data_IF_273955956217
#
_entry.id   IF_273955956217
#
_cell.length_a   1.000
_cell.length_b   1.000
_cell.length_c   1.000
_cell.angle_alpha   90.00
_cell.angle_beta   90.00
_cell.angle_gamma   90.00
#
_symmetry.space_group_name_H-M   'P 1'
#
loop_
_entity.id
_entity.type
_entity.pdbx_description
1 polymer ?
#
# COMPACT_ATOMS: atom_id res chain seq x y z
N UNK A 1 10.33 62.56 -75.69
CA UNK A 1 12.20 62.67 -75.44
C UNK A 1 12.96 61.55 -75.45
N UNK A 2 13.56 61.05 -76.44
CA UNK A 2 14.83 60.44 -76.78
C UNK A 2 14.40 58.77 -75.98
N UNK A 3 15.02 57.88 -76.28
CA UNK A 3 15.96 57.24 -76.92
C UNK A 3 16.66 56.43 -75.65
N UNK A 4 16.02 55.01 -75.50
CA UNK A 4 16.89 53.62 -76.01
C UNK A 4 18.06 53.05 -74.73
N UNK A 5 18.05 51.44 -74.63
CA UNK A 5 19.12 50.43 -74.37
C UNK A 5 18.82 49.80 -73.34
N UNK A 6 18.06 48.64 -73.03
CA UNK A 6 18.58 47.14 -73.04
C UNK A 6 19.52 46.94 -71.47
N UNK A 7 18.43 45.82 -70.76
CA UNK A 7 19.01 44.35 -71.09
C UNK A 7 17.73 43.46 -70.54
N UNK A 8 17.82 42.45 -71.04
CA UNK A 8 17.13 40.99 -70.92
C UNK A 8 17.13 40.11 -70.10
N UNK A 9 16.67 39.52 -69.23
CA UNK A 9 16.54 38.06 -68.61
C UNK A 9 15.58 37.83 -67.88
N UNK A 10 14.19 37.68 -68.38
CA UNK A 10 13.26 36.01 -68.09
C UNK A 10 13.08 35.88 -66.73
N UNK A 11 11.80 35.75 -66.49
CA UNK A 11 11.07 34.70 -65.65
C UNK A 11 9.80 34.47 -65.98
N UNK A 12 9.59 33.26 -66.56
CA UNK A 12 7.93 33.48 -67.07
C UNK A 12 7.19 32.77 -65.37
N UNK A 13 6.18 33.24 -64.80
CA UNK A 13 5.34 32.89 -63.32
C UNK A 13 4.24 32.36 -64.80
N UNK A 14 3.70 31.42 -64.90
CA UNK A 14 2.30 30.67 -64.96
C UNK A 14 1.84 30.16 -63.79
N UNK A 15 0.59 30.89 -63.23
CA UNK A 15 -0.26 30.43 -62.34
C UNK A 15 -1.10 28.76 -63.10
N UNK A 16 -0.29 27.70 -62.28
CA UNK A 16 -1.08 26.38 -62.70
C UNK A 16 -2.15 26.10 -60.99
N UNK A 17 -3.55 25.73 -61.67
CA UNK A 17 -4.07 25.20 -61.16
C UNK A 17 -3.44 23.56 -60.26
N UNK A 18 -2.70 23.33 -58.96
CA UNK A 18 -3.06 21.92 -59.25
C UNK A 18 -3.98 21.47 -58.18
N UNK A 19 -5.28 20.63 -58.53
CA UNK A 19 -6.18 19.87 -58.38
C UNK A 19 -5.26 18.70 -57.54
N UNK A 20 -5.41 19.39 -56.22
CA UNK A 20 -4.90 17.97 -55.50
C UNK A 20 -6.14 17.17 -54.75
N UNK A 21 -6.38 16.02 -55.27
CA UNK A 21 -7.20 14.73 -54.53
C UNK A 21 -6.30 15.07 -53.33
N UNK A 22 -7.45 15.36 -52.34
CA UNK A 22 -7.17 15.16 -50.72
C UNK A 22 -8.06 13.70 -50.61
N UNK A 23 -7.36 12.43 -50.83
CA UNK A 23 -7.94 11.57 -49.91
C UNK A 23 -8.15 11.57 -48.60
N UNK A 24 -9.00 11.57 -47.96
CA UNK A 24 -9.69 11.39 -46.53
C UNK A 24 -8.93 10.51 -45.85
N UNK A 25 -7.95 10.42 -45.42
CA UNK A 25 -7.60 10.04 -44.48
C UNK A 25 -8.67 10.17 -43.10
N UNK A 26 -9.45 10.11 -42.48
CA UNK A 26 -9.87 9.75 -41.28
C UNK A 26 -8.93 8.56 -40.87
N UNK A 27 -8.07 9.52 -40.08
CA UNK A 27 -7.47 8.89 -38.86
C UNK A 27 -8.66 8.26 -37.58
N UNK A 28 -9.05 7.60 -38.21
CA UNK A 28 -10.14 7.25 -36.53
C UNK A 28 -8.86 7.14 -35.35
N UNK A 29 -8.86 8.05 -34.64
CA UNK A 29 -8.20 7.81 -33.39
C UNK A 29 -8.81 7.38 -32.47
N UNK A 30 -8.97 5.66 -32.59
CA UNK A 30 -9.47 4.78 -31.71
C UNK A 30 -8.80 5.40 -30.34
N UNK A 31 -9.73 5.92 -29.31
CA UNK A 31 -9.22 5.84 -27.94
C UNK A 31 -9.51 4.60 -28.16
N UNK A 32 -7.71 3.47 -28.05
CA UNK A 32 -7.86 1.88 -26.87
C UNK A 32 -8.55 2.75 -25.49
N UNK A 33 -9.41 2.04 -25.43
CA UNK A 33 -9.70 2.32 -23.72
C UNK A 33 -8.46 2.07 -23.02
N UNK A 34 -8.20 2.97 -22.42
CA UNK A 34 -6.82 2.04 -21.41
C UNK A 34 -6.94 1.17 -20.77
N UNK A 35 -6.53 0.27 -21.10
CA UNK A 35 -6.52 -1.34 -20.32
C UNK A 35 -6.28 -1.47 -18.76
N UNK A 36 -7.48 -1.71 -18.09
CA UNK A 36 -7.33 -1.76 -16.68
C UNK A 36 -7.53 -3.39 -16.54
N UNK A 37 -6.48 -3.67 -15.22
CA UNK A 37 -5.93 -4.62 -14.61
C UNK A 37 -6.85 -5.27 -13.06
N UNK A 38 -7.68 -5.74 -13.38
CA UNK A 38 -8.17 -6.06 -11.83
C UNK A 38 -7.50 -6.99 -11.15
N UNK A 39 -6.71 -6.94 -10.09
CA UNK A 39 -5.95 -7.52 -9.11
C UNK A 39 -6.83 -7.44 -7.70
N UNK A 40 -6.98 -8.78 -7.26
CA UNK A 40 -6.91 -9.32 -5.98
C UNK A 40 -6.19 -9.85 -5.27
N UNK A 41 -6.28 -9.31 -4.07
CA UNK A 41 -5.53 -10.56 -2.71
C UNK A 41 -6.79 -10.90 -1.88
N UNK A 42 -6.43 -12.28 -1.55
CA UNK A 42 -7.03 -12.96 -0.59
C UNK A 42 -5.89 -13.92 0.68
N UNK A 43 -5.74 -13.68 1.83
CA UNK A 43 -5.77 -14.68 2.48
C UNK A 43 -6.78 -15.90 2.83
N UNK A 44 -6.84 -17.13 2.18
CA UNK A 44 -7.64 -17.92 1.82
C UNK A 44 -8.14 -18.75 3.27
N UNK A 45 -7.09 -18.61 4.31
CA UNK A 45 -6.95 -19.58 5.18
C UNK A 45 -6.47 -20.82 5.03
N UNK A 46 -5.96 -21.62 5.89
CA UNK A 46 -5.36 -23.05 6.00
C UNK A 46 -5.96 -23.88 7.25
N UNK A 47 -6.10 -25.09 7.01
CA UNK A 47 -6.00 -25.80 8.02
C UNK A 47 -7.36 -26.38 8.28
N UNK A 48 -7.98 -26.80 9.57
CA UNK A 48 -9.23 -27.75 9.85
C UNK A 48 -10.48 -26.64 10.15
N UNK A 49 -9.79 -25.56 10.23
CA UNK A 49 -11.16 -24.50 10.73
C UNK A 49 -11.73 -24.08 9.03
N UNK A 50 -11.09 -24.46 8.01
CA UNK A 50 -11.27 -23.58 6.95
C UNK A 50 -11.72 -24.67 5.91
N UNK A 51 -12.49 -24.35 4.97
CA UNK A 51 -13.41 -25.44 4.16
C UNK A 51 -13.09 -24.51 2.68
N UNK A 52 -12.29 -24.70 1.42
CA UNK A 52 -11.95 -24.38 0.78
C UNK A 52 -12.86 -24.29 -0.21
N UNK A 53 -14.06 -24.74 -0.14
CA UNK A 53 -15.35 -24.40 -0.90
C UNK A 53 -15.98 -23.20 -0.60
N UNK A 54 -16.28 -23.13 0.94
CA UNK A 54 -16.41 -21.67 1.07
C UNK A 54 -15.84 -20.80 0.54
N UNK A 55 -14.33 -20.49 0.61
CA UNK A 55 -14.05 -19.49 0.44
C UNK A 55 -14.21 -19.83 -1.43
N UNK A 56 -14.02 -20.17 -2.15
CA UNK A 56 -14.20 -20.79 -3.38
C UNK A 56 -15.48 -19.65 -3.87
N UNK A 57 -16.55 -20.01 -3.00
CA UNK A 57 -17.94 -19.36 -3.35
C UNK A 57 -17.82 -17.34 -3.38
N UNK A 58 -16.84 -17.32 -2.13
CA UNK A 58 -16.90 -15.93 -2.13
C UNK A 58 -15.77 -15.40 -2.95
N UNK A 59 -14.94 -15.84 -3.62
CA UNK A 59 -14.04 -15.94 -5.16
C UNK A 59 -14.66 -15.61 -6.14
N UNK A 60 -16.03 -16.73 -6.16
CA UNK A 60 -16.86 -16.84 -7.72
C UNK A 60 -17.93 -15.67 -7.52
N UNK A 61 -18.10 -14.72 -6.32
CA UNK A 61 -19.04 -13.39 -6.43
C UNK A 61 -18.74 -12.49 -6.57
N UNK A 62 -16.79 -12.29 -6.82
CA UNK A 62 -16.02 -11.57 -7.69
C UNK A 62 -15.66 -11.28 -9.17
N UNK A 63 -16.74 -10.61 -9.64
CA UNK A 63 -16.16 -11.20 -11.26
C UNK A 63 -15.28 -10.39 -11.85
N UNK A 64 -14.89 -10.75 -13.20
CA UNK A 64 -14.22 -9.83 -13.72
C UNK A 64 -12.75 -10.00 -13.33
N UNK A 65 -12.08 -10.97 -12.50
CA UNK A 65 -10.79 -10.43 -11.93
C UNK A 65 -9.61 -11.29 -12.73
N UNK A 66 -8.53 -10.65 -12.98
CA UNK A 66 -7.44 -10.44 -14.05
C UNK A 66 -6.28 -11.35 -13.56
N UNK A 67 -5.77 -11.30 -12.02
CA UNK A 67 -4.72 -11.57 -10.96
C UNK A 67 -5.15 -11.38 -9.75
N UNK A 68 -5.27 -12.87 -9.51
CA UNK A 68 -5.28 -13.06 -8.04
C UNK A 68 -3.91 -13.45 -7.47
N UNK A 69 -3.72 -13.13 -6.13
CA UNK A 69 -2.84 -12.94 -5.37
C UNK A 69 -3.23 -14.05 -3.93
N UNK A 70 -3.11 -14.88 -3.68
CA UNK A 70 -3.49 -15.98 -2.32
C UNK A 70 -2.68 -16.19 -1.84
N UNK A 71 -2.66 -16.04 -0.12
CA UNK A 71 -1.87 -16.42 0.90
C UNK A 71 -2.55 -17.64 1.51
N UNK A 72 -2.32 -18.81 2.34
CA UNK A 72 -2.59 -19.90 2.90
C UNK A 72 -3.31 -20.82 2.31
N UNK A 73 -2.50 -21.02 1.32
CA UNK A 73 -3.23 -21.99 0.09
C UNK A 73 -3.06 -23.52 0.85
N UNK A 74 -3.57 -24.04 1.15
CA UNK A 74 -3.24 -25.75 2.29
C UNK A 74 -2.42 -26.37 1.10
N UNK A 75 -3.23 -27.16 0.18
CA UNK A 75 -2.66 -27.55 -0.83
C UNK A 75 -2.85 -27.91 -2.27
N UNK A 76 -2.33 -29.04 -3.21
CA UNK A 76 -2.89 -28.49 -4.53
C UNK A 76 -4.14 -28.76 -4.96
N UNK A 77 -5.09 -29.46 -4.09
CA UNK A 77 -6.36 -29.93 -3.95
C UNK A 77 -7.36 -28.45 -3.69
N UNK A 78 -6.77 -27.98 -2.62
CA UNK A 78 -6.94 -26.61 -2.59
C UNK A 78 -7.11 -25.33 -3.89
N UNK A 79 -5.64 -25.56 -4.04
CA UNK A 79 -5.45 -24.42 -5.33
C UNK A 79 -6.00 -24.56 -6.46
N UNK A 80 -6.59 -25.80 -6.97
CA UNK A 80 -7.24 -26.61 -8.44
C UNK A 80 -9.09 -26.08 -7.68
N UNK A 81 -9.22 -25.97 -6.29
CA UNK A 81 -10.33 -25.74 -6.28
C UNK A 81 -10.63 -24.01 -6.58
N UNK A 82 -9.83 -22.78 -5.71
CA UNK A 82 -9.90 -21.94 -5.97
C UNK A 82 -9.45 -21.40 -8.01
N UNK A 83 -8.60 -21.97 -8.38
CA UNK A 83 -8.56 -22.47 -10.20
C UNK A 83 -9.79 -21.94 -10.61
N UNK A 84 -11.13 -23.02 -10.24
CA UNK A 84 -12.36 -23.37 -10.51
C UNK A 84 -13.26 -22.22 -10.59
N UNK A 85 -12.63 -21.99 -9.03
CA UNK A 85 -13.72 -20.90 -8.82
C UNK A 85 -13.31 -19.18 -9.08
N UNK A 86 -11.75 -18.55 -9.56
CA UNK A 86 -11.37 -17.96 -10.31
C UNK A 86 -12.28 -17.37 -11.73
N UNK A 87 -12.16 -18.48 -12.49
CA UNK A 87 -13.05 -18.56 -13.89
C UNK A 87 -13.05 -20.18 -14.65
N UNK A 88 -13.25 -19.58 -15.92
CA UNK A 88 -13.34 -20.82 -17.14
C UNK A 88 -11.75 -21.02 -16.97
N UNK A 89 -11.33 -22.16 -18.60
CA UNK A 89 -10.62 -22.56 -19.11
C UNK A 89 -9.33 -21.27 -19.58
N UNK A 90 -9.91 -20.23 -19.32
CA UNK A 90 -9.02 -19.01 -19.43
C UNK A 90 -7.81 -18.78 -18.29
N UNK A 91 -7.99 -19.37 -17.17
CA UNK A 91 -7.30 -18.78 -16.31
C UNK A 91 -6.46 -19.91 -15.69
N UNK A 92 -5.09 -20.00 -15.29
CA UNK A 92 -4.11 -20.71 -14.99
C UNK A 92 -3.72 -20.62 -13.57
N UNK A 93 -3.06 -21.47 -12.64
CA UNK A 93 -2.78 -21.37 -11.66
C UNK A 93 -1.54 -21.46 -11.32
N UNK A 94 -0.36 -20.44 -10.56
CA UNK A 94 0.71 -20.79 -10.04
C UNK A 94 0.82 -21.28 -8.29
N UNK A 95 1.15 -22.65 -8.07
CA UNK A 95 1.13 -22.70 -6.63
C UNK A 95 2.80 -23.10 -5.93
N UNK A 96 3.12 -22.19 -5.49
CA UNK A 96 4.52 -21.58 -4.32
C UNK A 96 4.64 -23.30 -3.93
N UNK A 97 6.06 -23.88 -3.72
CA UNK A 97 6.52 -24.97 -3.20
C UNK A 97 6.96 -24.83 -1.84
N UNK A 98 7.30 -23.57 -1.16
CA UNK A 98 7.42 -23.26 0.31
C UNK A 98 6.18 -23.22 1.37
N UNK A 99 6.48 -22.98 2.17
CA UNK A 99 5.12 -22.50 3.52
C UNK A 99 4.63 -23.73 3.76
N UNK A 100 4.77 -25.11 3.63
CA UNK A 100 4.28 -26.36 3.95
C UNK A 100 2.60 -26.02 3.78
N UNK A 101 1.84 -26.31 4.71
CA UNK A 101 0.59 -26.37 3.97
C UNK A 101 -0.11 -24.48 3.78
N UNK A 102 0.58 -24.04 4.43
CA UNK A 102 0.41 -22.18 4.67
C UNK A 102 1.09 -21.60 2.86
N UNK A 103 0.44 -21.82 1.59
CA UNK A 103 1.37 -21.63 0.36
C UNK A 103 0.85 -20.50 -0.38
N UNK A 104 1.54 -20.25 -1.13
CA UNK A 104 1.23 -18.87 -1.87
C UNK A 104 0.73 -19.41 -3.62
N UNK A 105 -0.75 -19.14 -3.98
CA UNK A 105 -0.95 -18.95 -5.38
C UNK A 105 -1.26 -18.04 -6.41
N UNK A 106 -0.74 -17.64 -7.24
CA UNK A 106 -0.62 -16.84 -8.40
C UNK A 106 -1.98 -17.41 -9.10
N UNK A 107 -3.56 -16.49 -9.16
CA UNK A 107 -3.99 -17.28 -9.94
C UNK A 107 -4.56 -16.19 -11.61
N UNK A 108 -4.26 -16.16 -13.14
CA UNK A 108 -4.03 -15.37 -13.70
C UNK A 108 -4.82 -15.55 -15.18
N UNK A 109 -5.91 -14.63 -16.14
CA UNK A 109 -6.59 -15.08 -17.03
C UNK A 109 -5.55 -14.83 -18.29
N UNK A 110 -5.38 -15.90 -18.86
CA UNK A 110 -4.49 -16.06 -19.98
C UNK A 110 -4.39 -15.31 -21.35
N UNK A 111 -6.10 -14.96 -20.98
CA UNK A 111 -6.94 -13.95 -22.25
C UNK A 111 -6.04 -12.70 -21.87
N UNK A 112 -5.60 -12.15 -21.19
CA UNK A 112 -5.03 -10.66 -20.53
C UNK A 112 -3.76 -11.30 -20.54
N UNK A 113 -2.59 -11.93 -19.96
CA UNK A 113 -1.68 -11.83 -19.24
C UNK A 113 -0.77 -13.04 -20.00
N UNK A 114 0.56 -12.68 -21.08
CA UNK A 114 1.22 -14.04 -21.17
C UNK A 114 2.21 -13.91 -19.43
N UNK A 115 2.45 -14.96 -19.10
CA UNK A 115 3.78 -15.33 -18.29
C UNK A 115 4.79 -16.02 -18.87
N UNK A 116 5.47 -15.37 -18.31
CA UNK A 116 7.41 -15.19 -19.36
C UNK A 116 7.93 -16.33 -18.69
N UNK A 117 8.26 -16.67 -17.09
CA UNK A 117 9.01 -17.29 -16.75
C UNK A 117 8.34 -18.86 -17.42
N UNK A 118 9.54 -19.87 -17.53
CA UNK A 118 9.54 -21.42 -17.64
C UNK A 118 8.89 -21.78 -16.60
N UNK A 119 9.35 -21.25 -14.96
CA UNK A 119 9.13 -21.83 -13.63
C UNK A 119 8.90 -20.53 -12.52
N UNK A 120 7.93 -21.30 -11.77
CA UNK A 120 7.49 -20.13 -10.74
C UNK A 120 8.99 -19.85 -9.68
N UNK A 121 9.03 -17.80 -9.62
CA UNK A 121 10.02 -17.68 -8.72
C UNK A 121 9.59 -17.73 -7.33
N UNK A 122 10.49 -18.24 -6.38
CA UNK A 122 10.16 -18.51 -5.03
C UNK A 122 11.56 -17.52 -4.18
N UNK A 123 11.07 -16.45 -3.92
CA UNK A 123 12.31 -15.52 -2.62
C UNK A 123 13.07 -15.88 -1.88
N UNK A 124 14.00 -17.29 -1.74
CA UNK A 124 13.97 -17.74 -0.75
C UNK A 124 14.97 -16.85 0.19
N UNK A 125 15.65 -15.54 -0.20
CA UNK A 125 16.66 -15.08 0.66
C UNK A 125 15.91 -13.54 1.70
N UNK A 126 14.39 -13.49 1.24
CA UNK A 126 13.64 -12.75 2.14
C UNK A 126 13.51 -13.56 4.02
N UNK A 127 13.65 -14.25 3.80
CA UNK A 127 13.50 -15.39 5.13
C UNK A 127 11.85 -16.06 5.15
N UNK A 128 11.46 -16.42 5.81
CA UNK A 128 10.58 -16.84 6.66
C UNK A 128 10.15 -18.58 6.25
N UNK A 129 9.23 -18.93 6.45
CA UNK A 129 8.85 -20.11 6.04
C UNK A 129 7.73 -20.57 4.50
N UNK A 130 7.17 -19.62 4.23
CA UNK A 130 6.29 -18.64 2.94
C UNK A 130 7.38 -18.43 1.95
N UNK A 131 7.75 -18.37 1.33
CA UNK A 131 8.92 -17.27 0.44
C UNK A 131 8.03 -16.60 -0.55
N UNK A 132 7.96 -15.48 -0.87
CA UNK A 132 7.41 -14.34 -1.67
C UNK A 132 7.31 -15.22 -3.16
N UNK A 133 6.36 -15.04 -3.83
CA UNK A 133 5.77 -16.43 -4.65
C UNK A 133 5.90 -15.14 -6.13
N UNK A 134 6.60 -15.13 -7.11
CA UNK A 134 7.03 -14.06 -8.06
C UNK A 134 6.41 -14.62 -8.92
N UNK A 135 6.31 -14.02 -10.42
CA UNK A 135 5.63 -14.08 -11.25
C UNK A 135 5.86 -12.78 -12.56
N UNK A 136 6.69 -12.58 -13.89
CA UNK A 136 7.00 -12.15 -14.74
C UNK A 136 5.92 -11.90 -15.73
N UNK A 137 4.55 -11.10 -15.88
CA UNK A 137 3.91 -10.52 -16.69
C UNK A 137 3.73 -10.16 -17.91
N UNK A 138 3.48 -9.98 -19.25
CA UNK A 138 3.02 -9.41 -20.11
C UNK A 138 1.89 -9.29 -20.37
N UNK A 139 1.14 -7.98 -20.18
CA UNK A 139 -0.13 -7.53 -20.86
C UNK A 139 0.05 -7.93 -22.43
N UNK A 140 -1.36 -8.57 -22.60
CA UNK A 140 -1.40 -9.13 -24.51
C UNK A 140 -1.67 -7.75 -24.86
N UNK A 141 -2.30 -6.55 -24.73
CA UNK A 141 -2.71 -5.68 -25.60
C UNK A 141 -1.99 -4.70 -25.53
N UNK A 142 -0.97 -4.43 -24.89
CA UNK A 142 -0.06 -3.66 -24.78
C UNK A 142 1.76 -3.45 -24.82
N UNK A 143 1.61 -5.09 -24.19
CA UNK A 143 2.91 -5.67 -24.30
C UNK A 143 3.69 -4.66 -23.07
N UNK A 144 3.27 -4.57 -22.04
CA UNK A 144 3.45 -4.13 -20.66
C UNK A 144 3.84 -5.30 -19.85
N UNK A 145 5.04 -4.82 -19.24
CA UNK A 145 5.82 -6.28 -18.70
C UNK A 145 5.99 -5.99 -16.98
N UNK A 146 5.81 -6.42 -16.33
CA UNK A 146 6.05 -6.45 -15.26
C UNK A 146 6.13 -7.66 -13.97
N UNK A 147 6.36 -7.49 -12.96
CA UNK A 147 6.17 -8.51 -11.90
C UNK A 147 5.15 -8.29 -10.75
N UNK A 148 4.76 -9.51 -10.80
CA UNK A 148 3.85 -9.77 -10.04
C UNK A 148 4.33 -10.56 -8.97
N UNK A 149 3.95 -10.04 -7.34
CA UNK A 149 4.49 -11.03 -6.47
C UNK A 149 3.83 -11.02 -5.17
N UNK A 150 3.15 -12.50 -4.44
CA UNK A 150 2.57 -12.54 -3.75
C UNK A 150 3.16 -13.19 -2.45
N UNK A 151 2.83 -12.12 -1.12
CA UNK A 151 3.70 -12.23 0.16
C UNK A 151 2.25 -12.76 0.94
N UNK A 152 2.66 -13.69 2.26
CA UNK A 152 2.53 -13.77 3.12
C UNK A 152 3.64 -13.45 4.67
N UNK A 153 3.92 -12.45 5.30
CA UNK A 153 4.97 -12.10 6.14
C UNK A 153 4.88 -12.79 7.56
N UNK A 154 5.51 -13.12 8.36
CA UNK A 154 4.97 -13.93 9.46
C UNK A 154 4.40 -13.09 10.36
N UNK A 155 3.34 -13.39 11.32
CA UNK A 155 2.65 -13.39 12.13
C UNK A 155 3.24 -13.23 13.15
N UNK A 156 4.23 -14.60 13.97
CA UNK A 156 4.08 -14.88 15.74
C UNK A 156 5.55 -14.09 15.62
N UNK A 157 6.23 -13.66 14.97
CA UNK A 157 7.64 -12.71 15.25
C UNK A 157 7.67 -11.64 14.95
N UNK A 158 7.28 -10.83 15.32
CA UNK A 158 8.14 -9.01 14.77
C UNK A 158 9.26 -8.65 14.23
N UNK A 159 10.05 -9.45 14.53
CA UNK A 159 11.60 -9.67 14.58
C UNK A 159 11.50 -10.12 13.15
N UNK A 160 11.20 -11.77 12.48
CA UNK A 160 11.09 -11.99 11.29
C UNK A 160 10.52 -11.15 10.65
N UNK A 161 8.61 -9.96 10.81
CA UNK A 161 8.00 -9.60 9.57
C UNK A 161 9.01 -8.35 9.71
N UNK A 162 9.93 -7.98 10.16
CA UNK A 162 10.70 -6.71 9.98
C UNK A 162 11.86 -6.96 9.38
N UNK A 163 12.08 -8.19 9.32
CA UNK A 163 13.19 -8.69 8.10
C UNK A 163 13.07 -9.01 7.16
N UNK A 164 11.64 -9.21 6.92
CA UNK A 164 10.74 -9.73 5.67
C UNK A 164 10.38 -8.35 5.09
N UNK A 165 10.24 -7.48 5.54
CA UNK A 165 9.45 -6.24 5.11
C UNK A 165 11.33 -5.13 4.56
N UNK A 166 12.43 -5.18 5.11
CA UNK A 166 13.73 -4.76 4.75
C UNK A 166 14.17 -5.47 3.51
N UNK A 167 13.92 -6.58 3.74
CA UNK A 167 15.04 -7.52 2.29
C UNK A 167 13.76 -7.62 1.15
N UNK A 168 12.43 -7.52 1.35
CA UNK A 168 11.33 -7.59 0.32
C UNK A 168 11.25 -6.07 -0.48
N UNK A 169 11.56 -4.98 0.48
CA UNK A 169 11.73 -3.60 0.36
C UNK A 169 12.47 -3.16 -0.62
N UNK A 170 14.21 -3.95 -0.14
CA UNK A 170 15.54 -3.81 -0.89
C UNK A 170 15.33 -4.78 -2.50
N UNK A 171 14.16 -5.78 -2.46
CA UNK A 171 14.43 -6.88 -3.27
C UNK A 171 13.58 -5.76 -4.88
N UNK A 172 12.73 -5.51 -3.82
CA UNK A 172 11.69 -4.96 -4.93
C UNK A 172 12.65 -3.37 -5.91
N UNK A 173 13.19 -2.90 -5.09
CA UNK A 173 13.85 -1.23 -4.94
C UNK A 173 15.03 -1.45 -6.05
N UNK A 174 15.46 -3.03 -6.46
CA UNK A 174 17.05 -3.37 -7.37
C UNK A 174 16.03 -3.92 -9.18
N UNK A 175 14.73 -4.28 -8.45
CA UNK A 175 13.92 -4.74 -10.27
C UNK A 175 14.10 -3.05 -11.19
N UNK A 176 14.14 -3.66 -12.31
CA UNK A 176 14.27 -3.04 -12.92
C UNK A 176 12.35 -2.48 -14.17
N UNK A 177 11.52 -3.82 -13.58
CA UNK A 177 10.36 -4.28 -14.15
C UNK A 177 9.51 -3.26 -13.06
N UNK A 178 8.14 -2.23 -13.27
CA UNK A 178 7.12 -2.66 -12.64
C UNK A 178 7.15 -3.64 -11.85
N UNK A 179 6.22 -3.43 -10.65
CA UNK A 179 5.93 -4.42 -9.23
C UNK A 179 4.68 -4.17 -8.79
N UNK A 180 3.85 -5.09 -8.79
CA UNK A 180 3.05 -5.67 -8.51
C UNK A 180 2.95 -6.36 -7.41
N UNK A 181 2.59 -6.06 -5.73
CA UNK A 181 3.27 -6.57 -4.44
C UNK A 181 1.94 -6.85 -3.96
N UNK A 182 1.18 -8.11 -3.58
CA UNK A 182 0.26 -8.57 -3.09
C UNK A 182 0.27 -9.00 -1.84
N UNK A 183 -0.64 -9.19 -0.73
CA UNK A 183 -0.69 -10.62 0.18
C UNK A 183 -1.06 -9.98 1.76
N UNK A 184 -1.17 -10.93 2.13
CA UNK A 184 -1.16 -11.00 3.45
C UNK A 184 0.42 -10.12 4.17
N UNK A 185 0.48 -9.14 4.45
CA UNK A 185 2.07 -8.21 5.21
C UNK A 185 1.77 -8.68 6.52
N UNK A 186 0.55 -8.86 7.45
CA UNK A 186 1.07 -8.77 8.68
C UNK A 186 1.22 -7.46 9.40
N UNK A 187 0.99 -6.00 8.73
CA UNK A 187 1.35 -4.95 9.72
C UNK A 187 0.63 -4.38 10.25
N UNK A 188 -0.78 -5.07 10.59
CA UNK A 188 -1.34 -4.37 11.94
C UNK A 188 -1.88 -2.93 11.54
N UNK A 189 -2.31 -2.52 10.63
CA UNK A 189 -2.18 -1.36 10.45
C UNK A 189 -3.67 -0.99 11.05
N UNK A 190 -3.59 -0.07 11.97
CA UNK A 190 -4.71 0.67 12.70
C UNK A 190 -5.04 1.79 11.86
N UNK A 191 -6.48 1.60 11.01
CA UNK A 191 -7.23 2.71 10.89
C UNK A 191 -7.50 3.56 11.39
N UNK A 192 -7.78 3.87 12.45
CA UNK A 192 -8.32 5.07 13.85
C UNK A 192 -6.65 5.60 13.85
N UNK A 193 -5.78 5.21 14.84
CA UNK A 193 -4.10 5.89 14.18
C UNK A 193 -3.97 6.17 12.97
N UNK A 194 -4.22 5.46 11.89
CA UNK A 194 -3.72 5.76 10.62
C UNK A 194 -1.82 4.99 10.44
N UNK A 195 -1.60 4.46 11.24
CA UNK A 195 -0.35 3.71 11.40
C UNK A 195 -0.05 1.93 11.42
N UNK A 196 0.65 2.05 10.94
CA UNK A 196 1.60 0.14 11.24
C UNK A 196 1.94 -0.03 12.45
N UNK A 197 2.65 -1.80 12.86
CA UNK A 197 3.61 -2.06 13.21
C UNK A 197 4.66 -1.82 12.80
N UNK A 198 6.13 -1.74 13.13
CA UNK A 198 7.34 -1.71 12.70
C UNK A 198 7.77 -1.97 11.73
N UNK A 199 7.30 -2.70 11.07
CA UNK A 199 7.51 -3.55 10.16
C UNK A 199 6.73 -2.96 8.89
N UNK A 200 5.81 -2.12 9.18
CA UNK A 200 4.98 -1.43 7.91
C UNK A 200 5.87 -0.07 8.18
N UNK A 201 6.51 0.85 8.83
CA UNK A 201 7.59 1.94 8.91
C UNK A 201 8.47 1.49 8.37
N UNK A 202 8.97 0.09 8.49
CA UNK A 202 10.38 -0.55 7.71
C UNK A 202 9.85 -0.44 5.93
N UNK A 203 8.84 -0.66 5.64
CA UNK A 203 8.42 -1.09 4.44
C UNK A 203 8.60 0.23 3.30
N UNK A 204 8.14 1.02 4.74
CA UNK A 204 8.12 2.70 3.57
C UNK A 204 9.52 3.58 3.93
N UNK A 205 10.49 3.38 4.82
CA UNK A 205 11.30 4.56 5.13
C UNK A 205 12.26 4.64 3.47
N UNK A 206 12.09 3.79 2.86
CA UNK A 206 12.49 4.33 1.69
C UNK A 206 11.31 4.40 0.78
N UNK A 207 11.39 5.13 -0.56
CA UNK A 207 10.42 5.37 -1.33
C UNK A 207 10.37 4.68 -2.54
N UNK A 208 10.61 3.21 -2.33
CA UNK A 208 10.39 1.66 -3.07
C UNK A 208 8.83 1.44 -3.57
N UNK A 209 8.00 1.46 -2.25
CA UNK A 209 6.74 1.11 -2.78
C UNK A 209 6.08 2.84 -2.77
N UNK A 210 4.97 2.33 -3.38
CA UNK A 210 3.26 3.50 -3.32
C UNK A 210 2.23 2.23 -2.83
N UNK A 211 1.53 2.28 -1.97
CA UNK A 211 0.20 1.96 -1.45
C UNK A 211 -0.90 2.18 -2.59
N UNK A 212 -1.23 1.41 -3.06
CA UNK A 212 -3.06 1.25 -3.60
C UNK A 212 -3.88 0.95 -2.78
N UNK A 213 -3.85 2.47 -1.93
CA UNK A 213 -4.58 2.51 -0.50
C UNK A 213 -6.41 2.50 -0.84
N UNK A 214 -6.88 1.82 0.13
CA UNK A 214 -7.74 1.57 -0.05
C UNK A 214 -9.35 2.43 0.07
N UNK A 215 -10.01 2.52 -0.19
CA UNK A 215 -11.38 4.10 -0.78
C UNK A 215 -11.23 4.27 0.65
N UNK A 216 -11.90 3.47 1.09
CA UNK A 216 -13.00 3.19 2.63
C UNK A 216 -11.68 4.11 3.69
N UNK A 217 -10.99 4.05 3.75
CA UNK A 217 -9.45 4.89 4.64
C UNK A 217 -10.20 6.28 4.65
N UNK A 218 -10.37 6.91 3.32
CA UNK A 218 -10.81 8.33 2.73
C UNK A 218 -12.45 8.44 3.34
N UNK A 219 -13.04 7.66 3.10
CA UNK A 219 -14.63 7.71 3.45
C UNK A 219 -14.66 7.49 4.82
N UNK A 220 -14.15 7.03 5.49
CA UNK A 220 -13.88 6.40 7.22
C UNK A 220 -15.37 4.99 6.77
N UNK A 221 -15.61 4.28 6.10
CA UNK A 221 -16.33 3.53 5.91
C UNK A 221 -15.50 2.18 5.59
N UNK A 222 -14.53 1.71 6.28
CA UNK A 222 -13.64 0.41 6.65
C UNK A 222 -14.23 -0.31 7.75
N UNK A 223 -14.45 -1.37 7.83
CA UNK A 223 -14.71 -2.75 8.77
C UNK A 223 -13.91 -2.14 10.00
N UNK A 224 -14.49 -2.25 11.01
CA UNK A 224 -13.59 -1.56 11.93
C UNK A 224 -12.24 -2.42 12.50
N UNK A 225 -13.05 -3.98 12.46
CA UNK A 225 -11.53 -4.87 12.35
C UNK A 225 -10.82 -4.88 11.17
N UNK A 226 -10.59 -4.31 10.28
CA UNK A 226 -9.81 -3.68 9.03
C UNK A 226 -10.01 -4.86 7.94
N UNK A 227 -8.93 -5.94 7.43
CA UNK A 227 -9.05 -6.54 6.65
C UNK A 227 -9.24 -8.12 7.56
N UNK A 228 -9.53 -8.18 8.80
CA UNK A 228 -9.71 -9.52 9.39
C UNK A 228 -11.11 -9.44 10.11
N UNK A 229 -11.48 -10.49 10.25
CA UNK A 229 -13.05 -10.64 10.84
C UNK A 229 -12.48 -10.65 12.43
N UNK A 230 -11.35 -11.25 13.05
CA UNK A 230 -11.35 -10.92 14.32
C UNK A 230 -10.89 -9.69 15.42
N UNK A 231 -11.61 -9.28 15.83
CA UNK A 231 -11.82 -8.06 16.93
C UNK A 231 -10.01 -8.19 17.69
N UNK A 232 -9.84 -8.85 17.69
CA UNK A 232 -8.08 -9.40 18.74
C UNK A 232 -7.17 -9.01 17.12
N UNK A 233 -7.67 -8.31 16.53
CA UNK A 233 -6.75 -8.34 15.32
C UNK A 233 -6.84 -6.83 14.31
N UNK A 234 -7.76 -5.57 14.87
CA UNK A 234 -8.35 -4.71 14.67
C UNK A 234 -7.20 -4.55 13.46
N UNK A 235 -7.43 -4.28 12.28
CA UNK A 235 -5.77 -3.81 11.50
C UNK A 235 -6.00 -4.31 9.81
N UNK A 236 -5.14 -3.48 8.95
CA UNK A 236 -5.25 -3.96 7.98
C UNK A 236 -3.97 -4.75 7.48
N UNK A 237 -4.25 -6.17 7.36
CA UNK A 237 -3.68 -7.38 7.16
C UNK A 237 -3.03 -7.15 5.73
N UNK A 238 -3.90 -7.40 4.96
CA UNK A 238 -4.36 -7.17 3.27
C UNK A 238 -3.89 -5.98 2.52
N UNK A 239 -2.65 -6.36 1.78
CA UNK A 239 -2.00 -5.07 0.67
C UNK A 239 -1.47 -5.52 -0.68
N UNK A 240 -2.08 -4.07 -1.53
CA UNK A 240 -1.54 -4.01 -2.77
C UNK A 240 -0.22 -3.01 -2.54
N UNK A 241 0.77 -3.08 -2.83
CA UNK A 241 1.36 -2.02 -2.75
C UNK A 241 2.28 -2.11 -4.66
N UNK A 242 2.48 -0.73 -5.36
CA UNK A 242 3.54 -0.59 -6.13
C UNK A 242 4.54 -0.32 -6.76
N UNK A 243 5.47 -0.91 -6.74
CA UNK A 243 6.92 -0.56 -6.93
C UNK A 243 7.40 -0.31 -8.56
N UNK A 244 8.90 0.55 -8.74
CA UNK A 244 9.43 0.70 -9.52
C UNK A 244 8.78 1.84 -10.87
N UNK A 245 8.40 1.46 -11.82
CA UNK A 245 7.30 2.45 -12.60
C UNK A 245 5.89 2.13 -12.26
N UNK A 246 5.56 1.22 -12.01
CA UNK A 246 3.59 0.74 -11.28
C UNK A 246 3.80 1.83 -10.65
N UNK A 247 4.74 2.54 -9.76
CA UNK A 247 3.83 3.49 -8.88
C UNK A 247 3.11 5.15 -9.77
N UNK A 248 3.48 4.73 -10.79
CA UNK A 248 2.82 5.84 -11.50
C UNK A 248 1.92 5.69 -12.19
N UNK A 249 1.41 4.21 -12.17
CA UNK A 249 -0.35 3.64 -12.81
C UNK A 249 -1.39 4.13 -11.67
N UNK A 250 -2.32 4.50 -12.15
CA UNK A 250 -3.36 5.41 -11.18
C UNK A 250 -4.06 3.83 -10.50
N UNK A 251 -4.10 4.02 -9.55
CA UNK A 251 -5.27 2.78 -9.38
C UNK A 251 -6.56 3.40 -7.94
N UNK A 252 -7.82 2.14 -8.01
CA UNK A 252 -8.66 2.40 -6.94
C UNK A 252 -8.62 0.91 -5.96
N UNK A 253 -8.54 1.45 -4.95
CA UNK A 253 -8.61 -0.02 -3.52
C UNK A 253 -9.39 0.33 -2.97
N UNK A 254 -10.21 -1.11 -2.71
CA UNK A 254 -11.22 -1.65 -2.04
C UNK A 254 -10.73 -2.51 -0.82
N UNK A 255 -11.82 -2.50 -0.04
CA UNK A 255 -12.07 -3.69 0.58
C UNK A 255 -13.25 -4.24 -0.01
N UNK A 256 -13.36 -5.78 -0.20
CA UNK A 256 -14.66 -6.20 -0.71
C UNK A 256 -15.42 -6.74 0.67
N UNK A 257 -16.72 -6.75 0.23
CA UNK A 257 -17.78 -7.45 1.33
C UNK A 257 -17.95 -6.82 2.07
N UNK A 258 -17.68 -5.66 2.83
CA UNK A 258 -18.10 -4.52 3.16
C UNK A 258 -19.63 -3.97 3.74
N UNK A 259 -20.13 -4.43 4.96
CA UNK A 259 -21.02 -4.21 5.57
C UNK A 259 -21.90 -5.40 5.23
N UNK A 260 -21.63 -6.47 4.45
CA UNK A 260 -22.37 -7.71 4.43
C UNK A 260 -22.14 -8.73 5.68
N UNK A 261 -22.66 -9.51 5.86
CA UNK A 261 -22.58 -10.36 7.55
C UNK A 261 -21.03 -11.75 6.63
N UNK A 262 -19.78 -10.78 6.30
CA UNK A 262 -19.13 -11.78 5.74
C UNK A 262 -18.39 -12.53 6.83
N UNK A 263 -18.02 -12.07 8.21
CA UNK A 263 -17.54 -12.45 9.42
C UNK A 263 -18.34 -13.62 9.69
N UNK A 264 -19.91 -13.59 10.01
CA UNK A 264 -20.46 -14.44 10.35
C UNK A 264 -20.31 -15.79 9.84
N UNK A 265 -19.58 -15.88 8.56
CA UNK A 265 -19.16 -17.34 7.64
C UNK A 265 -18.23 -17.78 8.36
N UNK A 266 -17.03 -16.82 8.76
CA UNK A 266 -15.53 -17.56 9.45
C UNK A 266 -16.04 -18.64 10.28
N UNK A 267 -17.10 -18.88 11.68
CA UNK A 267 -17.07 -20.55 12.43
C UNK A 267 -17.55 -21.28 11.30
N UNK A 268 -18.16 -20.91 10.11
CA UNK A 268 -18.59 -22.14 9.26
C UNK A 268 -17.63 -22.63 7.79
N UNK A 269 -16.20 -21.98 8.43
CA UNK A 269 -15.04 -22.16 7.16
C UNK A 269 -14.79 -21.91 6.24
N UNK A 270 -15.33 -20.05 6.11
CA UNK A 270 -15.13 -19.09 5.77
C UNK A 270 -13.68 -18.77 5.52
N UNK A 271 -13.20 -18.01 4.77
CA UNK A 271 -11.84 -17.43 5.37
C UNK A 271 -12.17 -16.34 6.36
N UNK A 272 -11.37 -15.90 7.32
CA UNK A 272 -11.65 -14.87 8.56
C UNK A 272 -10.90 -13.66 7.76
N UNK A 273 -10.50 -13.33 6.69
CA UNK A 273 -9.57 -12.42 6.29
C UNK A 273 -10.60 -11.63 5.06
N UNK A 274 -10.76 -10.55 5.05
CA UNK A 274 -11.78 -9.81 3.66
C UNK A 274 -10.75 -9.82 2.18
N UNK A 275 -11.68 -10.05 0.97
CA UNK A 275 -10.61 -9.72 -0.17
C UNK A 275 -9.94 -8.25 -0.32
N UNK A 276 -8.94 -8.22 -0.58
CA UNK A 276 -8.66 -6.37 -1.17
C UNK A 276 -8.35 -6.46 -2.30
N UNK A 277 -9.35 -5.88 -3.13
CA UNK A 277 -9.07 -5.33 -4.67
C UNK A 277 -8.69 -4.18 -5.20
N UNK A 278 -7.75 -4.18 -6.22
CA UNK A 278 -7.19 -2.74 -7.29
C UNK A 278 -7.87 -3.14 -8.25
N UNK A 279 -8.53 -1.67 -9.01
CA UNK A 279 -8.49 -1.88 -10.44
C UNK A 279 -7.11 -0.57 -10.82
N UNK A 280 -6.40 -1.49 -11.53
CA UNK A 280 -5.37 -0.30 -11.73
C UNK A 280 -4.87 -0.11 -13.19
N UNK A 281 -5.03 1.45 -13.76
CA UNK A 281 -4.77 1.54 -15.29
C UNK A 281 -3.36 1.68 -15.31
N UNK A 282 -3.12 0.61 -16.22
CA UNK A 282 -1.37 0.88 -16.64
C UNK A 282 -1.00 2.16 -17.63
N UNK A 283 -2.00 3.04 -17.76
CA UNK A 283 -1.54 3.63 -19.03
C UNK A 283 -1.36 5.68 -18.27
N UNK A 284 -2.23 5.19 -17.22
CA UNK A 284 -2.57 6.28 -16.56
C UNK A 284 -1.20 7.25 -15.73
N UNK A 285 -1.12 8.40 -15.83
CA UNK A 285 -0.28 8.83 -14.94
C UNK A 285 -1.02 9.66 -13.85
N UNK A 286 -0.76 8.77 -13.37
CA UNK A 286 -0.69 9.14 -11.60
C UNK A 286 0.35 9.51 -11.00
N UNK A 287 0.27 10.09 -10.16
CA UNK A 287 1.96 10.72 -9.76
C UNK A 287 1.72 10.37 -8.07
N UNK A 288 2.00 9.10 -7.43
CA UNK A 288 1.94 8.27 -6.34
C UNK A 288 1.45 9.47 -5.37
N UNK A 289 0.61 9.69 -4.41
CA UNK A 289 0.56 10.17 -2.99
C UNK A 289 1.96 8.81 -2.55
N UNK A 290 2.83 9.88 -2.47
CA UNK A 290 3.95 9.40 -1.57
C UNK A 290 3.44 10.20 -0.46
N UNK A 291 2.63 9.41 0.91
CA UNK A 291 2.76 9.85 2.08
C UNK A 291 3.99 10.75 2.07
N UNK A 292 3.98 11.92 2.71
CA UNK A 292 5.09 12.71 3.31
C UNK A 292 5.78 12.48 4.16
N UNK A 293 6.48 10.76 3.52
CA UNK A 293 7.71 10.49 4.51
C UNK A 293 8.18 11.88 4.90
N UNK A 294 8.32 12.53 5.90
CA UNK A 294 9.18 13.37 7.07
C UNK A 294 9.55 14.52 6.04
N UNK A 295 8.50 15.78 6.42
CA UNK A 295 9.09 16.86 6.73
C UNK A 295 8.26 17.44 7.38
N UNK A 296 8.61 17.82 8.90
CA UNK A 296 7.85 18.52 10.39
C UNK A 296 8.31 18.03 11.36
N UNK A 297 7.52 18.71 12.76
CA UNK A 297 7.69 17.93 13.74
C UNK A 297 7.31 16.65 13.78
N UNK A 298 7.73 15.94 14.53
CA UNK A 298 6.84 14.25 14.66
C UNK A 298 7.42 13.76 16.55
N UNK A 299 6.75 12.84 16.89
CA UNK A 299 6.40 12.35 18.07
C UNK A 299 8.04 11.35 18.50
N UNK A 300 9.11 11.74 18.63
CA UNK A 300 10.13 11.49 18.60
C UNK A 300 10.05 9.79 19.31
N UNK A 301 9.49 9.97 20.68
CA UNK A 301 9.49 9.19 21.81
C UNK A 301 8.05 9.58 23.08
N UNK A 302 7.92 8.38 23.53
CA UNK A 302 6.98 8.68 24.52
C UNK A 302 7.45 7.60 25.61
N UNK A 303 7.43 8.77 27.47
CA UNK A 303 7.64 7.79 28.78
C UNK A 303 6.04 8.07 29.17
N UNK A 304 5.27 7.09 29.13
CA UNK A 304 4.26 6.97 29.67
C UNK A 304 3.95 6.89 31.40
N UNK A 305 4.76 5.42 31.13
CA UNK A 305 4.77 4.79 32.56
C UNK A 305 6.32 5.30 33.10
N UNK A 306 6.46 6.57 33.60
CA UNK A 306 7.68 6.72 34.25
C UNK A 306 7.52 6.06 35.29
N UNK A 307 8.93 5.86 36.08
CA UNK A 307 9.14 5.56 37.52
C UNK A 307 9.04 6.69 38.56
N UNK A 308 8.34 6.44 39.39
CA UNK A 308 7.61 7.53 40.21
C UNK A 308 6.49 7.98 40.17
N UNK A 309 6.27 9.54 39.54
CA UNK A 309 4.64 10.23 39.45
C UNK A 309 4.67 10.44 38.00
N UNK A 310 3.44 9.97 37.90
CA UNK A 310 3.22 10.01 36.23
C UNK A 310 3.28 11.23 35.89
N UNK A 311 2.26 11.93 36.44
CA UNK A 311 1.39 13.38 36.22
C UNK A 311 2.59 14.67 36.50
N UNK A 312 3.71 14.14 37.51
CA UNK A 312 5.39 14.91 36.78
C UNK A 312 5.83 14.42 35.73
N UNK A 313 6.51 13.28 35.74
CA UNK A 313 6.87 12.66 34.92
C UNK A 313 7.22 11.95 33.36
N UNK A 314 5.55 11.73 33.40
CA UNK A 314 5.62 11.19 31.82
C UNK A 314 5.90 12.42 31.01
N UNK A 315 6.57 11.86 29.95
CA UNK A 315 7.17 12.89 28.69
C UNK A 315 6.17 12.43 27.51
N UNK A 316 6.57 13.16 26.76
CA UNK A 316 7.01 13.00 25.37
C UNK A 316 8.31 14.00 24.31
N UNK A 317 8.54 13.31 23.50
CA UNK A 317 10.24 13.88 22.99
C UNK A 317 9.41 14.20 21.61
N UNK A 318 9.78 15.59 21.01
CA UNK A 318 9.88 15.67 19.29
C UNK A 318 10.64 15.70 18.73
N UNK A 319 10.38 15.59 17.37
CA UNK A 319 11.80 15.94 16.67
C UNK A 319 11.69 16.50 14.98
N UNK A 320 12.12 17.32 14.63
CA UNK A 320 12.40 17.84 13.29
C UNK A 320 12.75 17.30 12.58
N UNK A 321 12.57 16.11 11.45
CA UNK A 321 12.78 15.40 10.78
C UNK A 321 13.12 16.02 8.96
N UNK A 322 12.83 17.54 9.10
CA UNK A 322 12.43 18.53 8.09
C UNK A 322 13.92 18.91 7.77
N UNK A 323 14.06 20.09 7.15
CA UNK A 323 15.10 20.97 6.68
C UNK A 323 15.32 22.42 7.03
N UNK A 324 14.07 22.21 7.36
CA UNK A 324 13.57 24.17 8.13
C UNK A 324 13.14 23.79 9.79
N UNK A 325 13.31 25.35 9.74
CA UNK A 325 12.89 25.39 11.46
C UNK A 325 11.36 25.73 11.62
N UNK A 326 10.77 24.92 12.46
CA UNK A 326 9.45 25.29 12.56
C UNK A 326 9.16 25.75 13.95
N UNK A 327 8.02 26.67 13.81
CA UNK A 327 7.68 27.90 15.18
C UNK A 327 6.26 26.58 15.58
N UNK A 328 6.44 26.32 16.94
CA UNK A 328 5.33 25.59 17.41
C UNK A 328 4.88 26.28 18.08
N UNK A 329 4.50 27.42 18.00
CA UNK A 329 3.58 28.48 18.60
C UNK A 329 2.50 27.92 18.19
N UNK A 330 1.15 28.01 18.82
CA UNK A 330 -0.46 27.74 18.80
C UNK A 330 -0.10 26.26 19.03
N UNK A 331 0.88 25.24 18.41
CA UNK A 331 1.03 23.57 18.47
C UNK A 331 0.58 22.97 19.70
N UNK A 332 -0.53 21.66 19.89
CA UNK A 332 -0.64 21.19 20.81
C UNK A 332 -0.46 19.87 21.07
N UNK A 333 0.07 19.18 21.95
CA UNK A 333 -0.31 17.54 22.36
C UNK A 333 -1.44 17.41 22.71
N UNK A 334 -2.22 16.30 22.19
CA UNK A 334 -3.81 15.92 22.38
C UNK A 334 -3.66 14.38 22.85
N UNK A 335 -4.20 14.03 23.72
CA UNK A 335 -4.37 12.11 24.43
C UNK A 335 -5.95 12.14 24.06
N UNK A 336 -5.87 11.09 24.02
CA UNK A 336 -7.22 10.30 23.08
C UNK A 336 -8.39 10.67 24.20
N UNK A 337 -8.77 11.16 25.48
CA UNK A 337 -9.80 11.60 25.90
C UNK A 337 -9.56 13.34 25.75
N UNK A 338 -8.91 13.90 24.70
CA UNK A 338 -9.00 15.10 24.53
C UNK A 338 -8.23 15.82 25.52
N UNK A 339 -7.55 15.84 26.36
CA UNK A 339 -6.38 16.76 27.30
C UNK A 339 -5.68 17.36 26.53
N UNK A 340 -4.84 18.22 26.62
CA UNK A 340 -4.25 18.93 25.68
C UNK A 340 -2.97 19.73 26.27
N UNK A 341 -1.82 19.52 25.91
CA UNK A 341 -1.19 20.30 26.56
C UNK A 341 -0.01 21.20 25.39
N UNK A 342 -0.42 22.96 25.43
CA UNK A 342 0.57 23.87 24.33
C UNK A 342 1.97 23.90 24.39
N UNK A 343 2.31 23.80 22.88
CA UNK A 343 4.03 23.92 22.86
C UNK A 343 4.54 25.32 23.04
N UNK A 344 4.01 26.31 23.31
CA UNK A 344 3.98 27.47 22.88
C UNK A 344 5.26 27.93 24.10
N UNK A 345 6.14 27.20 24.75
CA UNK A 345 7.08 27.36 25.72
C UNK A 345 8.27 26.85 24.58
N UNK A 346 7.96 25.79 23.70
CA UNK A 346 9.31 25.42 23.04
C UNK A 346 9.23 26.37 21.70
N UNK A 347 9.19 27.76 21.54
CA UNK A 347 9.16 28.02 20.41
C UNK A 347 9.76 27.33 19.12
N UNK A 348 10.96 27.51 19.01
CA UNK A 348 11.21 26.83 17.54
C UNK A 348 12.01 25.75 17.63
N UNK A 349 11.91 24.81 16.81
CA UNK A 349 12.05 23.04 16.77
C UNK A 349 13.28 23.15 15.54
N UNK A 350 14.07 23.24 15.26
CA UNK A 350 15.25 23.24 14.58
C UNK A 350 15.69 22.11 13.50
N UNK A 351 16.22 21.79 12.52
CA UNK A 351 16.46 20.90 11.70
C UNK A 351 16.83 20.10 12.51
N UNK A 352 16.81 18.90 12.38
CA UNK A 352 16.93 17.37 13.66
C UNK A 352 17.22 17.64 15.09
N UNK A 353 16.74 18.73 15.30
CA UNK A 353 16.99 18.96 17.10
C UNK A 353 15.51 17.63 17.49
N UNK A 354 15.99 17.28 18.63
CA UNK A 354 15.25 17.01 19.70
C UNK A 354 14.58 17.54 20.75
N UNK A 355 13.35 17.89 21.33
CA UNK A 355 13.03 18.52 22.53
C UNK A 355 12.30 17.46 23.30
N UNK A 356 12.56 17.28 24.37
CA UNK A 356 11.34 16.61 25.28
C UNK A 356 10.76 17.24 26.09
N UNK A 357 9.11 16.66 26.63
CA UNK A 357 8.20 18.13 27.11
C UNK A 357 7.61 16.66 27.97
N UNK A 358 8.26 17.35 29.37
CA UNK A 358 7.17 16.78 31.15
C UNK A 358 6.27 17.27 30.95
N UNK A 359 5.46 16.56 31.35
CA UNK A 359 3.88 16.79 31.61
C UNK A 359 3.85 17.95 32.99
N UNK A 360 4.84 17.70 33.44
CA UNK A 360 4.88 18.25 34.95
C UNK A 360 3.35 19.30 35.55
N UNK A 361 2.60 18.10 35.76
CA UNK A 361 1.60 19.05 36.14
C UNK A 361 0.57 19.46 35.71
N UNK A 362 0.83 19.55 33.75
CA UNK A 362 -0.35 19.60 33.02
C UNK A 362 -1.23 18.81 32.68
N UNK A 363 -2.12 18.85 31.78
CA UNK A 363 -3.41 18.20 31.48
C UNK A 363 -3.33 16.87 30.27
N UNK A 364 -2.46 17.08 29.73
CA UNK A 364 -2.06 15.84 28.49
C UNK A 364 -1.90 15.24 29.95
N UNK A 365 -2.64 13.63 29.54
CA UNK A 365 -2.15 12.24 30.31
C UNK A 365 -1.67 11.06 29.18
N UNK A 366 -0.68 10.24 29.21
CA UNK A 366 -0.45 9.17 29.02
C UNK A 366 -0.85 8.22 29.74
N UNK A 367 -1.99 7.41 29.32
CA UNK A 367 -2.50 6.16 29.93
C UNK A 367 -1.35 5.06 30.25
N UNK A 368 -1.17 4.80 31.21
CA UNK A 368 -0.16 3.55 31.42
C UNK A 368 -0.52 1.83 31.41
N UNK A 369 -2.00 2.39 30.15
CA UNK A 369 -2.72 0.87 29.63
C UNK A 369 -2.58 1.25 28.47
N UNK A 370 -3.09 2.10 27.90
CA UNK A 370 -2.66 2.70 26.31
C UNK A 370 -3.33 3.51 25.47
N UNK A 371 -2.46 4.72 24.87
CA UNK A 371 -2.93 5.70 24.57
C UNK A 371 -3.02 6.02 23.40
N UNK A 372 -3.23 7.19 23.11
CA UNK A 372 -2.77 7.76 21.36
C UNK A 372 -2.40 9.49 21.75
N UNK A 373 -1.11 9.78 21.17
CA UNK A 373 -0.97 11.29 21.48
C UNK A 373 -1.00 11.63 19.89
N UNK A 374 -1.45 12.55 19.78
CA UNK A 374 -1.45 13.63 18.73
C UNK A 374 -0.98 14.65 18.43
N UNK A 375 -0.04 15.29 18.04
CA UNK A 375 0.59 16.66 17.29
C UNK A 375 -0.53 17.10 16.37
N UNK A 376 -0.94 18.18 16.91
CA UNK A 376 -1.38 19.43 16.05
C UNK A 376 -1.38 20.67 15.94
N UNK A 377 -1.70 20.67 14.99
CA UNK A 377 -1.04 21.93 13.95
C UNK A 377 -1.86 23.44 14.55
N UNK A 378 -1.47 24.76 14.68
CA UNK A 378 -2.14 25.77 14.25
C UNK A 378 -3.80 26.01 13.96
N UNK A 379 -3.97 25.45 12.84
CA UNK A 379 -5.11 25.03 11.78
C UNK A 379 -6.02 24.23 12.58
N UNK A 380 -5.72 22.95 13.65
CA UNK A 380 -6.41 22.08 13.62
C UNK A 380 -6.38 20.63 13.47
N UNK A 381 -5.40 20.91 12.33
CA UNK A 381 -4.76 19.71 11.53
C UNK A 381 -3.90 18.15 12.78
N UNK A 382 -3.94 17.01 12.25
CA UNK A 382 -3.06 16.52 13.00
C UNK A 382 -2.22 16.01 12.30
N UNK A 383 -0.92 16.36 12.99
CA UNK A 383 0.41 15.99 11.70
C UNK A 383 1.47 15.40 12.04
N UNK A 384 1.15 14.41 13.57
CA UNK A 384 1.42 13.29 13.69
C UNK A 384 0.98 12.90 14.81
N UNK A 385 0.76 11.24 14.99
CA UNK A 385 -0.29 10.56 15.81
C UNK A 385 0.59 9.32 16.22
N UNK A 386 0.97 8.90 17.49
CA UNK A 386 1.20 7.42 18.28
C UNK A 386 0.25 7.06 18.97
N UNK A 387 0.43 6.07 18.90
CA UNK A 387 -0.36 4.82 19.92
C UNK A 387 0.62 3.76 20.66
N UNK A 388 0.23 3.52 21.27
CA UNK A 388 1.08 2.68 22.69
C UNK A 388 0.64 1.90 23.41
N UNK A 389 0.67 0.26 23.78
CA UNK A 389 0.02 -0.08 25.04
C UNK A 389 1.17 -0.97 25.79
N UNK A 390 0.62 -0.88 26.84
CA UNK A 390 0.93 -1.29 28.55
C UNK A 390 2.23 -1.58 28.25
N UNK A 391 3.31 -0.02 28.38
CA UNK A 391 4.21 0.36 28.52
C UNK A 391 4.99 -0.23 30.09
N UNK A 392 6.25 -0.89 29.92
CA UNK A 392 6.65 -1.47 31.55
C UNK A 392 6.89 -0.13 31.75
N UNK A 393 7.30 -0.09 33.19
CA UNK A 393 7.82 0.97 34.28
C UNK A 393 9.14 1.55 33.80
N UNK A 394 9.67 2.77 33.52
CA UNK A 394 10.48 3.43 33.14
C UNK A 394 10.52 2.53 31.40
N UNK A 395 10.04 2.48 30.76
CA UNK A 395 10.09 2.41 29.23
C UNK A 395 9.88 3.57 28.46
N UNK A 396 11.12 4.12 27.76
CA UNK A 396 10.87 4.74 26.92
C UNK A 396 10.41 4.20 25.73
N UNK A 397 9.68 4.36 24.90
CA UNK A 397 8.91 4.25 23.78
C UNK A 397 9.47 5.01 22.57
N UNK A 398 10.92 4.82 21.79
CA UNK A 398 11.27 5.32 20.80
C UNK A 398 10.44 5.14 19.25
N UNK A 399 9.67 6.02 18.86
CA UNK A 399 9.37 5.77 17.54
C UNK A 399 10.63 6.18 16.44
N UNK A 400 10.37 5.53 15.08
CA UNK A 400 11.55 6.09 14.42
C UNK A 400 11.17 6.36 12.78
N UNK A 401 11.43 7.53 12.40
CA UNK A 401 11.07 8.38 11.47
C UNK A 401 12.17 8.05 10.32
#
# INVERSE_FOLDING_TARGET
>A
MRVFHRLIHVVLLFSLSLCLVFSDFVFADGCALAEELKVVTFNVESGNDTDPNMVARDMQAIPDVDLWGLSEVENQSAADTFLQAAGDSNFESILGTSGGSDRLQIIYDKSKLNKLNSSPMELTGIGGDRKPLVEEFEVISDNTKFLFAVNHFNRGSARKRQEQARKFRDWAGRQTLPVVAVGDYNFDFDISAMDGNPAFEIFFEEPVFSWARQTCLSSNTCPSTGTQCNECFDGLLDFIFLSGDAKKWSNQSEILFKGSSFCDNDPTGASDHFPVQAIIDLDGDFQPFQPNILKGPHIASLLPNPSGRDDTNESVTLVNTGTEAINLVNWILRDKDGNTLKLDELDTLFPRERKNILRDGRDLSLNNSCDTVELVDPAGEIVDSVSYIRPEEGEELEFIF
#
